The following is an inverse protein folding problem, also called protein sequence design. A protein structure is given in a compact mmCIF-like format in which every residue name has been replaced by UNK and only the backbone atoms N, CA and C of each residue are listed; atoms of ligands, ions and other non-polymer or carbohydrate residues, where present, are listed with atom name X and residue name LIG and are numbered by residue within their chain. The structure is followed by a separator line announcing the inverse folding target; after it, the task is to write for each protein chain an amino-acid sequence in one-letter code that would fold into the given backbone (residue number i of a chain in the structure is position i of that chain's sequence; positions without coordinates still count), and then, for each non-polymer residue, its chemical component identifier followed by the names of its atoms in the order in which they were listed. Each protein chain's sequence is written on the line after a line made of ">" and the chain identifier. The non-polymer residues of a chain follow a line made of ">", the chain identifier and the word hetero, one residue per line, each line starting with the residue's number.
data_IF_672049328261
#
_entry.id   IF_672049328261
#
_cell.length_a   1.000
_cell.length_b   1.000
_cell.length_c   1.000
_cell.angle_alpha   90.00
_cell.angle_beta   90.00
_cell.angle_gamma   90.00
#
_symmetry.space_group_name_H-M   'P 1'
#
loop_
_entity.id
_entity.type
_entity.pdbx_description
1 polymer ?
#
# COMPACT_ATOMS: atom_id res chain seq x y z
N UNK A 1 15.15 -14.61 6.79
CA UNK A 1 13.75 -13.52 6.37
C UNK A 1 12.74 -14.46 5.26
N UNK A 2 11.67 -13.91 5.53
CA UNK A 2 11.02 -14.65 4.45
C UNK A 2 10.53 -14.15 2.99
N UNK A 3 10.87 -14.78 1.72
CA UNK A 3 10.74 -14.09 0.45
C UNK A 3 9.62 -13.49 0.51
N UNK A 4 9.07 -12.11 0.39
CA UNK A 4 7.61 -11.71 -0.06
C UNK A 4 7.17 -12.70 -1.05
N UNK A 5 6.00 -12.39 -0.76
CA UNK A 5 4.82 -13.31 -1.69
C UNK A 5 4.36 -12.23 -2.77
N UNK A 6 4.81 -10.90 -2.17
CA UNK A 6 4.73 -9.91 -3.20
C UNK A 6 5.29 -8.90 -3.43
N UNK A 7 5.52 -8.09 -4.06
CA UNK A 7 6.56 -6.87 -4.12
C UNK A 7 6.43 -5.82 -5.16
N UNK A 8 5.46 -4.70 -5.17
CA UNK A 8 5.45 -3.63 -6.06
C UNK A 8 6.39 -2.35 -5.66
N UNK A 9 7.38 -1.61 -6.86
CA UNK A 9 7.95 -0.39 -6.34
C UNK A 9 7.28 0.75 -7.29
N UNK A 10 7.67 2.01 -7.10
CA UNK A 10 7.59 3.20 -8.16
C UNK A 10 6.04 3.15 -7.72
N UNK A 11 5.53 2.86 -6.35
CA UNK A 11 3.91 3.00 -5.76
C UNK A 11 3.81 4.24 -5.38
N UNK A 12 2.71 5.17 -5.80
CA UNK A 12 2.55 6.21 -5.41
C UNK A 12 1.69 5.93 -4.27
N UNK A 13 1.89 6.46 -2.79
CA UNK A 13 1.49 6.23 -1.48
C UNK A 13 1.01 7.33 -1.03
N UNK A 14 -0.59 7.28 -0.53
CA UNK A 14 -0.93 8.90 -0.48
C UNK A 14 -2.16 8.59 0.88
N UNK A 15 -2.64 9.25 2.15
CA UNK A 15 -3.46 9.47 3.05
C UNK A 15 -4.36 10.58 2.94
N UNK A 16 -5.65 10.35 2.44
CA UNK A 16 -6.47 11.49 2.51
C UNK A 16 -5.90 12.36 1.38
N UNK A 17 -5.50 13.82 1.83
CA UNK A 17 -5.13 14.74 0.94
C UNK A 17 -3.77 14.61 0.67
N UNK A 18 -3.02 14.11 2.10
CA UNK A 18 -1.31 13.94 1.64
C UNK A 18 -0.78 12.82 1.24
N UNK A 19 0.02 13.37 0.23
CA UNK A 19 1.06 12.85 -0.47
C UNK A 19 1.71 11.99 0.80
N UNK A 20 2.52 10.83 0.78
CA UNK A 20 3.71 10.37 1.77
C UNK A 20 4.73 9.80 0.71
N UNK A 21 4.72 9.20 -0.18
CA UNK A 21 5.79 9.00 -1.08
C UNK A 21 5.27 8.55 -2.48
N UNK A 22 6.20 9.20 -3.64
CA UNK A 22 5.73 9.13 -5.00
C UNK A 22 6.23 7.55 -5.56
N UNK A 23 7.66 6.95 -5.05
CA UNK A 23 8.05 5.84 -5.25
C UNK A 23 8.16 4.51 -4.49
N UNK A 24 7.47 4.59 -3.39
CA UNK A 24 7.14 4.08 -2.45
C UNK A 24 7.04 2.66 -3.17
N UNK A 25 6.67 1.48 -1.78
CA UNK A 25 6.64 -0.19 -2.32
C UNK A 25 5.72 -0.47 -1.29
N UNK A 26 5.36 -1.53 -2.01
CA UNK A 26 3.90 -2.67 -1.37
C UNK A 26 4.86 -3.67 -1.63
N UNK A 27 4.39 -4.46 0.15
CA UNK A 27 5.36 -5.56 0.35
C UNK A 27 3.96 -6.22 0.85
N UNK A 28 3.60 -7.69 0.31
CA UNK A 28 3.13 -8.75 1.06
C UNK A 28 4.24 -10.24 1.68
N UNK A 29 4.23 -9.81 3.00
CA UNK A 29 4.88 -11.28 3.58
C UNK A 29 4.13 -11.18 4.97
N UNK A 30 4.02 -12.95 4.66
CA UNK A 30 3.11 -13.63 6.08
C UNK A 30 2.14 -12.90 6.45
N UNK A 31 1.26 -13.07 5.32
CA UNK A 31 -0.33 -12.69 5.79
C UNK A 31 -0.36 -11.19 5.68
N UNK A 32 0.72 -10.19 5.93
CA UNK A 32 0.61 -8.90 5.78
C UNK A 32 0.96 -7.86 4.79
N UNK A 33 0.42 -6.73 4.61
CA UNK A 33 0.76 -6.12 3.91
C UNK A 33 1.03 -4.89 4.62
N UNK A 34 2.15 -4.72 3.51
CA UNK A 34 3.54 -3.27 4.23
C UNK A 34 3.32 -2.49 3.36
N UNK A 35 3.02 -1.03 3.44
CA UNK A 35 3.44 -0.06 2.87
C UNK A 35 4.81 0.65 3.35
N UNK A 36 5.37 1.11 2.27
CA UNK A 36 6.70 1.24 2.59
C UNK A 36 7.81 2.73 1.88
N UNK A 37 8.16 3.63 2.28
CA UNK A 37 8.82 4.58 1.53
C UNK A 37 9.91 3.63 0.42
N UNK A 38 9.98 4.71 -0.46
CA UNK A 38 11.36 4.05 -1.48
C UNK A 38 12.60 4.09 -0.75
N UNK A 39 12.98 4.13 0.41
CA UNK A 39 14.02 3.63 1.20
C UNK A 39 13.55 2.52 2.17
N UNK A 40 12.40 2.01 1.80
CA UNK A 40 12.28 0.84 2.94
C UNK A 40 11.53 0.72 4.17
N UNK A 41 11.65 2.26 4.80
CA UNK A 41 11.02 2.64 5.72
C UNK A 41 9.44 1.96 6.02
N UNK A 42 8.88 1.14 6.43
CA UNK A 42 7.62 1.14 6.83
C UNK A 42 6.40 2.08 7.37
N UNK A 43 5.67 2.87 6.34
CA UNK A 43 4.58 3.89 6.60
C UNK A 43 3.26 3.46 7.81
N UNK A 44 2.99 1.97 6.54
CA UNK A 44 1.56 1.61 7.36
C UNK A 44 1.64 0.13 6.80
N UNK A 45 0.80 -1.02 8.07
CA UNK A 45 0.70 -1.99 7.77
C UNK A 45 -0.66 -2.80 8.27
N UNK A 46 -1.32 -3.74 7.90
CA UNK A 46 -2.21 -4.42 8.36
C UNK A 46 -1.99 -5.93 7.48
N UNK A 47 -2.76 -6.60 8.20
CA UNK A 47 -3.48 -7.95 8.10
C UNK A 47 -4.04 -8.13 6.80
N UNK A 48 -3.59 -8.47 5.31
CA UNK A 48 -4.11 -8.83 4.25
C UNK A 48 -5.87 -8.89 4.17
N UNK A 49 -6.14 -10.05 5.18
CA UNK A 49 -7.62 -10.06 5.37
C UNK A 49 -7.97 -8.85 5.98
N UNK A 50 -7.48 -8.11 6.79
CA UNK A 50 -8.68 -6.27 6.65
C UNK A 50 -8.39 -5.15 5.59
N UNK A 51 -7.40 -5.70 4.73
CA UNK A 51 -7.27 -4.46 3.45
C UNK A 51 -8.53 -4.90 2.56
N UNK A 52 -8.97 -3.81 2.36
CA UNK A 52 -9.61 -4.22 1.03
C UNK A 52 -9.26 -2.70 0.23
N UNK A 53 -9.35 -3.26 -1.13
CA UNK A 53 -8.73 -3.30 -2.00
C UNK A 53 -9.77 -2.59 -3.23
N UNK A 54 -9.95 -1.51 -3.37
CA UNK A 54 -11.11 -0.56 -4.56
C UNK A 54 -10.65 -0.24 -5.33
N UNK A 55 -11.60 -0.04 -6.54
CA UNK A 55 -11.13 0.71 -7.96
C UNK A 55 -12.08 2.28 -7.95
N UNK A 56 -11.37 3.49 -7.73
CA UNK A 56 -12.18 4.68 -7.50
C UNK A 56 -12.93 4.55 -8.37
N UNK A 57 -13.86 5.39 -8.38
CA UNK A 57 -15.06 5.47 -9.19
C UNK A 57 -14.76 6.58 -10.45
N UNK A 58 -13.78 7.55 -9.72
CA UNK A 58 -13.62 8.79 -10.11
C UNK A 58 -11.95 8.82 -10.07
N UNK A 59 -11.03 9.10 -10.75
CA UNK A 59 -9.60 9.14 -10.51
C UNK A 59 -8.82 8.63 -12.17
N UNK A 60 -7.87 9.00 -12.15
CA UNK A 60 -6.53 8.47 -13.35
C UNK A 60 -6.70 7.35 -13.53
N UNK A 61 -6.60 6.28 -14.65
CA UNK A 61 -6.62 5.06 -14.40
C UNK A 61 -5.14 4.37 -13.75
N UNK A 62 -5.14 3.04 -13.05
CA UNK A 62 -3.61 2.53 -12.93
C UNK A 62 -3.80 2.92 -11.21
N UNK A 63 -5.10 3.97 -10.52
CA UNK A 63 -5.32 4.12 -9.09
C UNK A 63 -5.96 3.03 -8.22
N UNK A 64 -5.68 2.42 -7.20
CA UNK A 64 -6.34 1.81 -6.41
C UNK A 64 -6.50 2.25 -4.91
N UNK A 65 -7.91 1.89 -5.17
CA UNK A 65 -8.24 2.39 -3.25
C UNK A 65 -8.01 0.92 -2.40
N UNK A 66 -6.96 1.18 -1.11
CA UNK A 66 -6.66 0.29 -0.09
C UNK A 66 -7.44 1.18 1.36
N UNK A 67 -7.99 0.58 1.93
CA UNK A 67 -8.37 0.49 3.29
C UNK A 67 -7.47 -0.41 4.19
N UNK A 68 -6.90 0.08 4.80
CA UNK A 68 -5.44 -0.53 6.06
C UNK A 68 -6.48 -0.45 7.48
N UNK A 69 -7.01 -1.82 8.03
CA UNK A 69 -7.49 -1.64 9.00
C UNK A 69 -8.49 -0.45 9.56
N UNK A 70 -9.08 0.00 8.62
CA UNK A 70 -10.31 0.91 8.98
C UNK A 70 -9.51 2.71 8.24
N UNK A 71 -8.12 2.55 7.81
CA UNK A 71 -7.53 3.56 8.03
C UNK A 71 -7.41 3.89 6.01
N UNK A 72 -7.49 4.64 5.79
CA UNK A 72 -8.10 5.65 4.79
C UNK A 72 -6.95 6.69 4.00
#
# INVERSE_FOLDING_TARGET
>A
MAEPEFTATGVRIARRLRSLTRAGRVRISDGRLELLTSYGTVIDSAPVSAVRASRPWLGPDGRARADLAGTR
#
